data_IF_915709808506
#
_entry.id   IF_915709808506
#
_cell.length_a   1.000
_cell.length_b   1.000
_cell.length_c   1.000
_cell.angle_alpha   90.00
_cell.angle_beta   90.00
_cell.angle_gamma   90.00
#
_symmetry.space_group_name_H-M   'P 1'
#
loop_
_entity.id
_entity.type
_entity.pdbx_description
1 polymer ?
#
# COMPACT_ATOMS: atom_id res chain seq x y z
N UNK A 1 -76.57 -29.80 -35.23
CA UNK A 1 -74.97 -29.64 -36.14
C UNK A 1 -74.02 -29.52 -35.53
N UNK A 2 -72.97 -30.36 -35.48
CA UNK A 2 -71.70 -30.29 -34.80
C UNK A 2 -70.71 -29.68 -35.25
N UNK A 3 -69.92 -28.29 -35.12
CA UNK A 3 -68.64 -27.73 -35.92
C UNK A 3 -67.77 -28.52 -35.48
N UNK A 4 -66.82 -29.11 -36.05
CA UNK A 4 -65.58 -30.82 -36.09
C UNK A 4 -64.79 -29.17 -36.57
N UNK A 5 -63.60 -28.91 -35.01
CA UNK A 5 -62.38 -28.34 -35.31
C UNK A 5 -61.33 -29.33 -35.66
N UNK A 6 -60.57 -29.28 -36.34
CA UNK A 6 -59.67 -30.20 -37.07
C UNK A 6 -57.99 -29.29 -36.24
N UNK A 7 -57.62 -30.23 -35.43
CA UNK A 7 -56.32 -29.54 -34.67
C UNK A 7 -55.03 -29.99 -36.15
N UNK A 8 -54.26 -29.11 -36.39
CA UNK A 8 -53.41 -29.05 -37.00
C UNK A 8 -52.25 -29.12 -36.16
N UNK A 9 -51.05 -29.98 -35.72
CA UNK A 9 -50.11 -30.29 -34.78
C UNK A 9 -48.64 -29.32 -35.81
N UNK A 10 -48.08 -28.63 -35.42
CA UNK A 10 -47.15 -28.39 -36.50
C UNK A 10 -45.96 -28.21 -35.48
N UNK A 11 -44.91 -29.64 -36.18
CA UNK A 11 -44.00 -30.42 -35.48
C UNK A 11 -42.79 -29.19 -35.56
N UNK A 12 -42.21 -28.58 -34.15
CA UNK A 12 -40.89 -28.01 -34.26
C UNK A 12 -39.58 -29.11 -34.76
N UNK A 13 -39.06 -28.45 -35.47
CA UNK A 13 -37.85 -29.84 -35.76
C UNK A 13 -37.05 -28.74 -35.53
N UNK A 14 -36.31 -29.20 -34.03
CA UNK A 14 -35.22 -28.86 -33.18
C UNK A 14 -33.77 -28.59 -33.96
N UNK A 15 -33.72 -27.51 -34.57
CA UNK A 15 -32.10 -27.35 -35.04
C UNK A 15 -30.81 -27.65 -34.45
N UNK A 16 -30.15 -28.45 -33.49
CA UNK A 16 -28.90 -28.99 -32.64
C UNK A 16 -27.61 -28.38 -33.44
N UNK A 17 -27.15 -27.14 -32.96
CA UNK A 17 -26.08 -26.16 -33.66
C UNK A 17 -25.09 -26.85 -32.79
N UNK A 18 -23.79 -27.38 -33.33
CA UNK A 18 -22.94 -27.70 -32.39
C UNK A 18 -22.21 -26.63 -31.91
N UNK A 19 -22.24 -26.28 -30.74
CA UNK A 19 -21.29 -25.81 -30.15
C UNK A 19 -19.40 -25.98 -30.40
N UNK A 20 -18.98 -25.10 -31.08
CA UNK A 20 -17.54 -25.30 -30.91
C UNK A 20 -16.63 -24.19 -30.04
N UNK A 21 -16.35 -25.52 -29.04
CA UNK A 21 -15.42 -25.12 -27.99
C UNK A 21 -14.29 -24.02 -28.58
N UNK A 22 -14.51 -22.61 -28.33
CA UNK A 22 -12.89 -21.62 -28.45
C UNK A 22 -11.69 -22.80 -27.58
N UNK A 23 -10.95 -23.32 -28.20
CA UNK A 23 -9.62 -23.92 -27.14
C UNK A 23 -9.23 -21.66 -26.67
N UNK A 24 -9.00 -21.58 -25.61
CA UNK A 24 -8.65 -21.02 -24.44
C UNK A 24 -7.02 -20.79 -24.73
N UNK A 25 -6.20 -20.52 -26.02
CA UNK A 25 -4.98 -20.52 -25.97
C UNK A 25 -4.55 -19.67 -24.77
N UNK A 26 -3.91 -20.72 -23.70
CA UNK A 26 -3.16 -20.04 -22.57
C UNK A 26 -1.85 -19.58 -23.46
N UNK A 27 -2.10 -18.02 -22.57
CA UNK A 27 -0.90 -17.21 -22.83
C UNK A 27 0.52 -18.17 -22.55
N UNK A 28 1.36 -18.14 -22.92
CA UNK A 28 3.06 -18.98 -23.19
C UNK A 28 3.30 -17.97 -21.68
N UNK A 29 4.52 -18.80 -20.79
CA UNK A 29 4.88 -18.42 -19.56
C UNK A 29 5.99 -17.04 -19.76
N UNK A 30 5.70 -16.01 -19.28
CA UNK A 30 6.37 -15.12 -19.06
C UNK A 30 6.43 -14.95 -17.60
N UNK A 31 7.77 -14.92 -16.83
CA UNK A 31 7.36 -15.06 -15.52
C UNK A 31 6.82 -13.96 -14.80
N UNK A 32 5.80 -13.67 -14.90
CA UNK A 32 5.36 -12.20 -14.55
C UNK A 32 5.58 -12.19 -12.82
N UNK A 33 6.86 -11.21 -12.67
CA UNK A 33 7.05 -10.82 -11.76
C UNK A 33 5.84 -10.00 -10.96
N UNK A 34 4.78 -10.74 -10.25
CA UNK A 34 3.50 -9.87 -9.96
C UNK A 34 3.85 -9.27 -8.02
N UNK A 35 3.76 -7.77 -8.04
CA UNK A 35 4.12 -7.37 -7.00
C UNK A 35 3.55 -8.54 -5.49
N UNK A 36 3.92 -8.84 -4.97
CA UNK A 36 3.78 -9.36 -3.54
C UNK A 36 2.02 -9.08 -3.26
N UNK A 37 1.25 -10.27 -3.39
CA UNK A 37 -0.16 -10.07 -2.93
C UNK A 37 -0.08 -9.00 -1.42
N UNK A 38 -1.13 -8.07 -1.50
CA UNK A 38 -0.79 -7.44 -0.50
C UNK A 38 -1.54 -8.26 0.86
N UNK A 39 -0.16 -8.27 1.91
CA UNK A 39 -1.20 -9.22 3.18
C UNK A 39 -1.57 -8.50 4.06
N UNK A 40 -2.84 -8.93 4.74
CA UNK A 40 -3.97 -8.01 5.44
C UNK A 40 -3.91 -9.41 6.95
N UNK A 41 -3.98 -8.81 8.15
CA UNK A 41 -3.32 -9.47 9.55
C UNK A 41 -5.11 -9.03 10.44
N UNK A 42 -5.93 -10.15 10.98
CA UNK A 42 -6.40 -9.38 11.70
C UNK A 42 -6.00 -8.68 13.09
N UNK A 43 -6.93 -7.40 13.42
CA UNK A 43 -6.71 -6.46 14.59
C UNK A 43 -6.03 -5.20 13.93
N UNK A 44 -5.65 -4.14 15.08
CA UNK A 44 -6.32 -2.83 14.46
C UNK A 44 -4.62 -2.24 14.67
N UNK A 45 -3.10 -3.74 14.13
CA UNK A 45 -2.09 -3.04 14.29
C UNK A 45 -1.64 -3.74 12.95
N UNK A 46 -0.41 -2.85 12.68
CA UNK A 46 0.08 -3.53 11.57
C UNK A 46 1.22 -4.88 12.25
N UNK A 47 2.12 -5.40 11.55
CA UNK A 47 2.66 -6.77 12.03
C UNK A 47 3.99 -6.48 11.00
N UNK A 48 5.31 -6.72 11.59
CA UNK A 48 6.30 -6.80 10.66
C UNK A 48 6.37 -8.54 10.82
N UNK A 49 6.69 -8.68 9.54
CA UNK A 49 6.87 -10.06 8.61
C UNK A 49 8.50 -10.58 8.66
N UNK A 50 8.46 -12.07 8.71
CA UNK A 50 10.07 -12.34 9.11
C UNK A 50 11.14 -11.93 7.59
N UNK A 51 10.21 -11.28 6.30
CA UNK A 51 10.93 -11.36 5.42
C UNK A 51 11.38 -9.27 5.15
N UNK A 52 10.79 -8.75 6.32
CA UNK A 52 10.73 -7.37 6.50
C UNK A 52 9.49 -6.58 6.27
N UNK A 53 8.65 -7.52 5.62
CA UNK A 53 7.30 -6.42 4.94
C UNK A 53 6.69 -6.15 6.14
N UNK A 54 5.41 -5.51 6.52
CA UNK A 54 4.76 -5.27 7.09
C UNK A 54 3.03 -5.57 6.93
N UNK A 55 2.61 -6.68 7.14
CA UNK A 55 0.98 -6.90 7.24
C UNK A 55 0.08 -5.41 7.70
N UNK A 56 -0.83 -5.19 6.69
CA UNK A 56 -1.61 -4.31 7.28
C UNK A 56 -2.84 -4.78 8.04
N UNK A 57 -3.52 -3.96 9.21
CA UNK A 57 -4.16 -4.69 10.11
C UNK A 57 -5.78 -4.75 9.16
N UNK A 58 -6.57 -5.58 9.42
CA UNK A 58 -7.89 -5.36 8.79
C UNK A 58 -9.04 -4.44 9.25
N UNK A 59 -8.83 -3.74 10.29
CA UNK A 59 -9.54 -2.77 10.57
C UNK A 59 -8.91 -1.23 10.33
N UNK A 60 -7.77 -1.51 9.77
CA UNK A 60 -7.21 -0.15 9.40
C UNK A 60 -8.17 0.68 8.13
N UNK A 61 -8.37 1.80 8.13
CA UNK A 61 -9.17 2.10 6.93
C UNK A 61 -7.86 1.72 5.73
N UNK A 62 -8.66 1.93 4.21
CA UNK A 62 -7.77 1.76 3.20
C UNK A 62 -6.85 2.40 3.03
N UNK A 63 -6.50 3.65 3.80
CA UNK A 63 -6.02 4.67 2.88
C UNK A 63 -4.72 3.90 3.91
N UNK A 64 -4.80 3.72 4.87
CA UNK A 64 -3.91 3.29 5.69
C UNK A 64 -3.13 1.83 5.34
N UNK A 65 -4.12 0.93 5.10
CA UNK A 65 -3.61 -0.33 4.21
C UNK A 65 -2.49 0.51 2.80
N UNK A 66 -3.11 0.85 1.87
CA UNK A 66 -2.42 1.83 0.88
C UNK A 66 -1.25 2.08 1.50
N UNK A 67 -0.89 2.92 2.18
CA UNK A 67 0.38 3.61 2.46
C UNK A 67 1.35 2.25 3.25
N UNK A 68 0.97 1.51 4.06
CA UNK A 68 1.83 -0.43 4.22
C UNK A 68 2.11 -0.38 2.96
N UNK A 69 1.22 -1.01 1.67
CA UNK A 69 1.47 -2.00 1.10
C UNK A 69 2.26 -1.06 0.43
N UNK A 70 1.99 0.47 -0.16
CA UNK A 70 2.85 1.38 -0.84
C UNK A 70 4.86 1.15 -0.15
N UNK A 71 4.81 1.16 1.14
CA UNK A 71 6.10 1.35 2.21
C UNK A 71 6.58 0.04 1.69
N UNK A 72 6.11 -0.94 1.86
CA UNK A 72 6.83 -2.23 1.08
C UNK A 72 7.61 -2.51 -0.05
N UNK A 73 7.31 -1.87 -0.53
CA UNK A 73 7.69 -1.83 -2.27
C UNK A 73 9.16 -1.28 -2.19
N UNK A 74 9.44 -0.30 -0.84
CA UNK A 74 10.47 0.57 -1.04
C UNK A 74 11.55 -0.20 -0.22
N UNK A 75 11.69 -1.62 0.28
CA UNK A 75 12.74 -2.20 1.60
C UNK A 75 13.54 -2.71 1.31
N UNK A 76 13.90 -2.56 -0.44
CA UNK A 76 15.04 -2.93 -0.73
C UNK A 76 15.92 -1.63 -1.51
N UNK A 77 15.46 -0.66 -1.32
CA UNK A 77 15.65 0.71 -2.00
C UNK A 77 16.60 1.54 -1.03
N UNK A 78 17.84 1.47 -1.00
CA UNK A 78 18.88 1.99 -0.75
C UNK A 78 18.38 3.50 0.10
N UNK A 79 19.15 4.03 1.16
CA UNK A 79 18.91 5.78 1.25
C UNK A 79 19.43 6.26 -0.02
N UNK A 80 18.92 7.22 -0.63
CA UNK A 80 19.28 8.40 -0.91
C UNK A 80 19.00 9.61 -1.04
N UNK A 81 19.89 10.41 -0.93
CA UNK A 81 19.80 12.25 -0.24
C UNK A 81 19.31 12.84 -1.24
N UNK A 82 18.07 13.09 -1.33
CA UNK A 82 16.82 13.99 -2.11
C UNK A 82 15.92 12.45 -2.92
N UNK A 83 15.70 11.50 -2.66
CA UNK A 83 15.31 10.46 -3.22
C UNK A 83 13.42 10.80 -3.21
N UNK A 84 13.02 10.29 -3.77
CA UNK A 84 11.40 9.77 -3.67
C UNK A 84 11.09 11.48 -4.04
N UNK A 85 11.75 12.66 -3.77
CA UNK A 85 11.18 14.02 -4.20
C UNK A 85 10.95 14.30 -5.74
N UNK A 86 11.81 14.54 -6.48
CA UNK A 86 11.49 14.70 -7.98
C UNK A 86 11.05 13.57 -8.82
N UNK A 87 11.68 12.50 -8.14
CA UNK A 87 10.75 11.20 -8.72
C UNK A 87 10.11 10.48 -8.15
N UNK A 88 8.58 10.45 -7.92
CA UNK A 88 8.54 9.42 -7.20
C UNK A 88 8.71 7.98 -6.80
N UNK A 89 8.76 7.28 -8.20
CA UNK A 89 9.35 6.22 -8.35
C UNK A 89 10.66 6.59 -8.69
N UNK A 90 11.58 6.06 -7.80
CA UNK A 90 13.24 6.30 -7.95
C UNK A 90 14.18 5.33 -7.29
N UNK A 91 15.56 5.37 -7.39
CA UNK A 91 16.09 3.94 -7.32
C UNK A 91 16.72 4.15 -5.79
N UNK A 92 16.24 5.30 -4.87
CA UNK A 92 16.70 5.12 -3.78
C UNK A 92 15.72 6.26 -2.90
N UNK A 93 15.42 6.11 -1.57
CA UNK A 93 15.04 7.37 -0.73
C UNK A 93 15.46 7.97 0.30
N UNK A 94 15.48 9.47 0.36
CA UNK A 94 15.50 9.50 1.83
C UNK A 94 14.50 9.72 3.18
N UNK A 95 14.46 10.11 3.67
CA UNK A 95 14.05 10.36 5.23
C UNK A 95 12.42 10.65 4.64
N UNK A 96 12.26 11.68 4.21
CA UNK A 96 10.99 12.50 3.96
C UNK A 96 10.31 11.98 2.74
N UNK A 97 11.59 11.59 2.00
CA UNK A 97 10.66 10.70 0.51
C UNK A 97 10.14 9.49 0.23
N UNK A 98 10.88 8.63 1.80
CA UNK A 98 10.03 7.38 2.15
C UNK A 98 8.72 7.17 2.67
N UNK A 99 8.71 8.77 3.75
CA UNK A 99 7.42 9.21 4.51
C UNK A 99 6.21 9.73 2.93
N UNK A 100 6.81 10.80 2.27
CA UNK A 100 5.86 10.82 0.91
C UNK A 100 5.69 9.56 0.38
N UNK A 101 6.36 8.91 -0.32
CA UNK A 101 5.65 7.62 -0.93
C UNK A 101 4.57 6.84 -0.32
N UNK A 102 4.50 6.44 1.28
CA UNK A 102 3.58 5.85 1.56
C UNK A 102 2.43 6.79 1.67
N UNK A 103 2.84 8.15 2.03
CA UNK A 103 1.35 8.74 2.38
C UNK A 103 0.75 9.47 0.74
N UNK A 104 1.51 9.39 -0.43
CA UNK A 104 1.03 9.83 -1.86
C UNK A 104 0.08 8.77 -2.15
N UNK A 105 0.45 7.14 -2.01
CA UNK A 105 -0.05 5.88 -2.12
C UNK A 105 -1.60 6.16 -0.97
N UNK A 106 -1.41 6.28 -0.45
CA UNK A 106 -2.71 6.29 0.41
C UNK A 106 -3.83 8.15 0.14
N UNK A 107 -3.01 8.58 -0.81
CA UNK A 107 -3.67 10.09 -1.14
C UNK A 107 -3.82 11.10 -0.18
N UNK A 108 -2.60 10.82 0.80
CA UNK A 108 -3.05 11.73 2.17
C UNK A 108 -2.15 13.43 1.77
N UNK A 109 -1.62 13.36 0.64
CA UNK A 109 -0.69 14.40 0.21
C UNK A 109 -0.74 14.33 -1.14
N UNK A 110 -0.83 15.36 -2.03
CA UNK A 110 -0.63 15.39 -3.88
C UNK A 110 0.31 15.40 -4.32
N UNK A 111 1.87 16.00 -3.28
CA UNK A 111 3.12 15.77 -4.14
C UNK A 111 3.97 15.62 -2.83
N UNK A 112 5.69 15.14 -3.10
CA UNK A 112 6.55 14.53 -1.77
C UNK A 112 6.74 16.07 -1.02
N UNK A 113 6.95 16.09 0.17
CA UNK A 113 7.34 17.03 1.17
C UNK A 113 8.53 16.15 1.67
N UNK A 114 9.68 17.61 1.44
CA UNK A 114 10.98 17.07 2.79
C UNK A 114 10.02 17.39 4.13
N UNK A 115 11.54 17.19 5.08
CA UNK A 115 10.94 17.18 6.20
C UNK A 115 10.91 18.11 7.11
N UNK A 116 11.42 19.61 6.58
CA UNK A 116 10.54 20.94 7.22
C UNK A 116 9.37 21.06 7.00
N UNK A 117 8.60 21.05 5.31
CA UNK A 117 7.39 21.08 4.88
C UNK A 117 6.76 20.21 5.65
N UNK A 118 6.91 18.88 6.37
CA UNK A 118 6.11 18.00 7.00
C UNK A 118 5.89 18.61 8.40
N UNK A 119 6.90 19.75 9.24
CA UNK A 119 6.41 20.13 10.12
C UNK A 119 5.10 21.09 10.30
N UNK A 120 4.50 21.89 9.00
CA UNK A 120 3.73 22.45 8.84
C UNK A 120 2.56 21.70 8.09
N UNK A 121 2.43 20.18 7.85
CA UNK A 121 1.54 19.69 7.57
C UNK A 121 0.56 19.03 8.28
N UNK A 122 -0.78 18.65 7.82
CA UNK A 122 -1.67 17.76 8.35
C UNK A 122 -1.86 18.16 9.79
N UNK A 123 -2.43 18.15 11.02
CA UNK A 123 -2.78 18.50 12.01
C UNK A 123 -1.90 18.00 13.00
N UNK A 124 -1.58 18.69 14.34
CA UNK A 124 -0.84 18.39 15.19
C UNK A 124 -1.23 17.74 16.32
N UNK A 125 0.25 16.92 16.99
CA UNK A 125 0.00 15.78 17.97
C UNK A 125 -0.25 14.55 17.05
N UNK A 126 -0.36 13.29 17.49
CA UNK A 126 -0.70 11.98 17.08
C UNK A 126 -1.93 11.61 16.35
N UNK A 127 -1.63 11.18 15.39
CA UNK A 127 -2.97 10.11 15.16
C UNK A 127 -3.46 8.95 15.37
N UNK A 128 -4.57 8.63 15.06
CA UNK A 128 -5.22 7.11 15.65
C UNK A 128 -4.40 5.80 14.66
N UNK A 129 -3.82 6.58 13.12
CA UNK A 129 -3.54 5.26 12.79
C UNK A 129 -2.29 5.64 11.96
N UNK A 130 -1.75 7.42 11.41
CA UNK A 130 -0.69 7.53 11.19
C UNK A 130 0.10 8.79 11.69
N UNK A 131 0.88 8.94 11.92
CA UNK A 131 2.11 9.87 12.53
C UNK A 131 2.98 9.79 12.14
N UNK A 132 3.59 11.20 12.01
CA UNK A 132 4.90 11.49 11.20
C UNK A 132 5.58 12.19 12.14
N UNK A 133 6.56 11.88 12.56
CA UNK A 133 7.80 12.56 13.18
C UNK A 133 8.53 13.31 12.92
N UNK A 134 8.97 14.38 12.53
CA UNK A 134 9.50 15.87 11.81
C UNK A 134 10.35 16.75 12.54
N UNK A 135 11.25 16.84 11.94
CA UNK A 135 12.23 17.88 12.13
C UNK A 135 13.06 18.37 11.46
N UNK A 136 13.80 19.51 11.36
CA UNK A 136 14.61 19.89 10.05
C UNK A 136 15.18 18.96 9.52
N UNK A 137 15.95 17.88 9.94
CA UNK A 137 16.82 17.00 9.21
C UNK A 137 16.72 15.83 9.52
N UNK A 138 15.62 15.32 9.45
CA UNK A 138 14.91 13.59 9.47
C UNK A 138 13.46 13.99 9.50
N UNK A 139 12.48 13.17 9.04
CA UNK A 139 11.47 12.44 9.22
C UNK A 139 11.14 11.04 9.53
N UNK A 140 9.93 10.52 9.44
CA UNK A 140 9.76 8.72 10.36
C UNK A 140 8.18 9.12 10.17
N UNK A 141 7.64 7.74 9.85
CA UNK A 141 6.08 7.34 10.27
C UNK A 141 5.88 6.19 11.40
N UNK A 142 4.85 6.48 12.05
CA UNK A 142 4.32 5.69 12.65
C UNK A 142 3.10 4.95 12.11
N UNK A 143 2.66 4.00 11.54
CA UNK A 143 1.76 3.52 10.66
C UNK A 143 0.85 2.23 11.10
N UNK A 144 -0.15 2.79 11.85
CA UNK A 144 -0.79 1.75 12.21
C UNK A 144 -0.10 0.49 13.96
N UNK A 145 0.65 1.60 14.37
CA UNK A 145 1.81 1.25 15.28
C UNK A 145 3.13 0.82 15.21
N UNK A 146 3.32 0.26 13.63
CA UNK A 146 4.72 0.03 13.18
C UNK A 146 5.26 1.58 12.41
N UNK A 147 6.71 1.21 12.71
CA UNK A 147 8.22 2.45 12.36
C UNK A 147 8.53 2.26 11.01
N UNK A 148 7.92 3.13 9.76
CA UNK A 148 8.62 3.08 8.83
C UNK A 148 9.98 4.38 8.69
N UNK A 149 11.09 4.17 8.82
CA UNK A 149 12.09 4.48 9.01
C UNK A 149 13.30 4.66 7.94
N UNK A 150 14.19 5.41 7.61
CA UNK A 150 15.67 5.38 6.95
C UNK A 150 16.59 4.84 7.68
N UNK A 151 16.12 5.88 9.52
CA UNK A 151 17.21 5.94 10.17
C UNK A 151 17.30 4.24 11.41
N UNK A 152 18.32 3.64 11.52
CA UNK A 152 18.57 2.47 12.19
C UNK A 152 18.62 2.85 13.35
N UNK A 153 17.87 3.64 14.07
CA UNK A 153 17.95 4.38 15.42
C UNK A 153 17.29 3.08 16.26
N UNK A 154 17.74 2.60 17.49
CA UNK A 154 16.95 1.40 17.70
C UNK A 154 16.28 0.20 17.27
N UNK A 155 17.45 -0.09 15.75
CA UNK A 155 17.13 -1.13 15.52
C UNK A 155 18.77 -1.76 15.49
N UNK A 156 18.40 -3.12 15.84
CA UNK A 156 19.85 -3.78 15.61
C UNK A 156 20.77 -4.37 14.56
N UNK A 157 20.05 -4.06 13.38
CA UNK A 157 20.57 -4.61 12.18
C UNK A 157 21.21 -3.34 11.62
N UNK A 158 21.63 -2.24 11.97
CA UNK A 158 22.49 -1.04 11.73
C UNK A 158 21.84 -0.46 10.15
N UNK A 159 21.30 -1.58 9.81
CA UNK A 159 20.90 -1.26 8.53
C UNK A 159 19.97 -0.02 8.13
N UNK A 160 20.68 0.72 7.03
CA UNK A 160 19.97 2.08 6.62
C UNK A 160 19.08 2.21 5.57
N UNK A 161 18.50 2.86 4.96
CA UNK A 161 17.53 2.95 3.91
C UNK A 161 16.16 2.61 4.22
N UNK A 162 14.54 2.69 3.60
CA UNK A 162 13.65 2.83 3.63
C UNK A 162 13.37 1.24 4.40
N UNK A 163 12.70 1.25 5.83
CA UNK A 163 12.29 0.09 6.28
C UNK A 163 11.60 0.06 7.62
N UNK A 164 10.90 -0.99 7.55
CA UNK A 164 9.64 -1.28 8.82
C UNK A 164 10.66 -1.51 9.98
N UNK A 165 10.79 -0.88 10.96
CA UNK A 165 11.48 -1.14 12.47
C UNK A 165 10.89 -1.90 13.52
N UNK A 166 11.83 -3.12 13.99
CA UNK A 166 11.13 -3.53 15.39
C UNK A 166 10.63 -3.14 16.11
N UNK A 167 11.35 -1.97 16.45
CA UNK A 167 11.02 -0.69 17.59
C UNK A 167 10.82 0.34 17.59
N UNK A 168 10.22 1.16 18.35
CA UNK A 168 10.11 2.91 18.18
C UNK A 168 11.03 2.94 18.79
N UNK A 169 11.76 4.43 18.33
CA UNK A 169 12.63 4.99 18.41
C UNK A 169 11.98 6.65 19.46
N UNK A 170 13.25 6.96 20.34
CA UNK A 170 12.69 8.62 20.81
C UNK A 170 12.37 9.32 19.62
N UNK A 171 10.82 9.63 20.37
CA UNK A 171 10.44 10.96 19.47
C UNK A 171 10.88 12.69 19.92
N UNK A 172 11.61 12.46 20.90
CA UNK A 172 12.28 13.70 21.40
C UNK A 172 13.01 14.69 20.26
N UNK A 173 12.81 15.89 20.49
CA UNK A 173 13.19 16.66 19.30
C UNK A 173 12.63 16.58 17.59
N UNK A 174 11.19 15.81 17.95
CA UNK A 174 10.33 16.05 16.31
C UNK A 174 9.17 16.37 16.63
N UNK A 175 8.75 17.10 16.20
CA UNK A 175 7.33 17.77 15.45
C UNK A 175 6.31 15.99 15.51
N UNK A 176 5.20 15.82 15.78
CA UNK A 176 4.41 15.08 15.62
C UNK A 176 3.26 15.70 15.00
N UNK A 177 3.15 15.27 13.93
CA UNK A 177 1.64 15.81 12.68
C UNK A 177 1.05 14.15 12.30
N UNK A 178 -0.37 14.52 11.78
CA UNK A 178 -1.22 13.36 11.41
C UNK A 178 -2.34 14.02 10.16
N UNK A 179 -2.83 13.46 9.57
CA UNK A 179 -4.06 13.46 8.64
C UNK A 179 -5.09 13.68 9.20
N UNK A 180 -5.79 14.55 8.65
CA UNK A 180 -7.39 14.41 9.06
C UNK A 180 -8.22 13.22 8.96
N UNK A 181 -8.48 12.61 10.05
CA UNK A 181 -9.38 11.57 10.10
C UNK A 181 -8.12 10.27 10.75
N UNK A 182 -6.95 10.32 10.70
CA UNK A 182 -5.98 9.21 10.84
C UNK A 182 -5.13 9.02 12.05
#
# INVERSE_FOLDING_TARGET
MPRVFALLLFGCLGLVLPATAAAETSPTGGAQFSDPAPIVAPGAKATLLPDGTAAAPAEAPPQVQAAIFAANKLLDKPYKYGGGHAKVEDTGYDCSGTVSYALLAAKLIKSPLDSSSFMRWGLRGKGAWITVYTNPGHAFAVIAGLRLDTSAANDPSGAKGPRWRPALRSTRGFRARHPLGF
#
